data_IF_821142871336
#
_entry.id   IF_821142871336
#
_cell.length_a   1.000
_cell.length_b   1.000
_cell.length_c   1.000
_cell.angle_alpha   90.00
_cell.angle_beta   90.00
_cell.angle_gamma   90.00
#
_symmetry.space_group_name_H-M   'P 1'
#
loop_
_entity.id
_entity.type
_entity.pdbx_description
1 polymer ?
#
# COMPACT_ATOMS: atom_id res chain seq x y z
N UNK A 1 -0.63 9.44 5.93
CA UNK A 1 -0.59 7.90 6.14
C UNK A 1 0.66 7.24 6.95
N UNK A 2 1.76 7.45 6.45
CA UNK A 2 3.04 7.01 6.88
C UNK A 2 3.37 5.47 6.26
N UNK A 3 3.38 4.88 4.96
CA UNK A 3 3.42 3.90 4.71
C UNK A 3 4.52 4.11 3.46
N UNK A 4 5.08 3.00 3.57
CA UNK A 4 6.16 2.80 1.94
C UNK A 4 5.39 1.40 1.32
N UNK A 5 5.26 1.40 0.12
CA UNK A 5 4.90 0.64 -0.89
C UNK A 5 5.80 0.13 -1.56
N UNK A 6 5.80 -1.43 -1.40
CA UNK A 6 6.47 -2.13 -2.73
C UNK A 6 5.52 -2.61 -3.86
N UNK A 7 5.74 -2.61 -5.21
CA UNK A 7 5.23 -3.44 -6.47
C UNK A 7 5.22 -4.86 -6.21
N UNK A 8 4.79 -5.64 -6.71
CA UNK A 8 5.04 -6.73 -7.40
C UNK A 8 6.40 -7.23 -8.48
N UNK A 9 7.34 -7.58 -8.67
CA UNK A 9 8.18 -7.79 -10.02
C UNK A 9 7.51 -8.63 -11.12
N UNK A 10 6.26 -9.42 -10.52
CA UNK A 10 5.92 -9.94 -11.94
C UNK A 10 4.47 -8.96 -12.32
N UNK A 11 4.85 -8.46 -13.37
CA UNK A 11 3.80 -6.84 -14.03
C UNK A 11 2.28 -7.90 -14.23
N UNK A 12 2.01 -9.18 -14.47
CA UNK A 12 1.00 -9.55 -14.84
C UNK A 12 0.20 -9.68 -12.74
N UNK A 13 0.57 -9.44 -12.52
CA UNK A 13 -0.20 -9.81 -10.97
C UNK A 13 0.39 -8.04 -10.54
N UNK A 14 -0.77 -7.80 -10.82
CA UNK A 14 -0.28 -5.82 -10.19
C UNK A 14 -0.83 -5.95 -8.74
N UNK A 15 0.21 -6.69 -7.96
CA UNK A 15 -0.02 -6.24 -6.42
C UNK A 15 0.89 -5.72 -5.57
N UNK A 16 0.10 -4.71 -4.87
CA UNK A 16 1.12 -3.30 -3.95
C UNK A 16 1.18 -4.30 -2.86
N UNK A 17 2.15 -4.21 -1.87
CA UNK A 17 2.49 -4.67 -0.69
C UNK A 17 3.23 -3.47 0.39
N UNK A 18 2.89 -3.78 1.62
CA UNK A 18 3.12 -2.67 2.61
C UNK A 18 5.04 -2.79 2.78
N UNK A 19 5.56 -1.68 2.50
CA UNK A 19 7.31 -2.36 2.10
C UNK A 19 7.85 -1.94 3.58
N UNK A 20 7.16 -0.94 4.71
CA UNK A 20 7.56 -0.06 5.46
C UNK A 20 6.18 0.77 6.41
N UNK A 21 5.99 0.96 7.89
CA UNK A 21 5.32 1.85 8.41
C UNK A 21 6.25 2.71 9.06
N UNK A 22 5.86 4.35 8.88
CA UNK A 22 6.41 5.13 9.70
C UNK A 22 6.15 5.08 11.22
N UNK A 23 7.00 5.10 12.08
CA UNK A 23 6.64 5.23 13.52
C UNK A 23 5.72 6.44 13.99
N UNK A 24 4.59 6.13 14.69
CA UNK A 24 3.87 7.03 15.27
C UNK A 24 3.27 8.10 14.09
N UNK A 25 2.58 6.96 12.81
CA UNK A 25 1.88 7.04 12.01
C UNK A 25 0.48 6.66 12.39
N UNK A 26 -0.46 7.15 11.76
CA UNK A 26 -1.83 6.66 11.91
C UNK A 26 -1.65 4.94 11.36
N UNK A 27 -0.96 4.66 10.57
CA UNK A 27 -1.13 3.70 9.86
C UNK A 27 -0.26 2.71 11.04
N UNK A 28 0.34 3.45 11.61
CA UNK A 28 1.40 2.31 12.53
C UNK A 28 0.88 2.34 14.19
N UNK A 29 -0.05 3.43 14.33
CA UNK A 29 -1.32 3.19 15.48
C UNK A 29 -2.27 2.40 15.64
N UNK A 30 -2.75 2.54 14.07
CA UNK A 30 -4.04 1.59 13.66
C UNK A 30 -3.43 -0.03 14.14
N UNK A 31 -2.57 -0.45 13.55
CA UNK A 31 -1.99 -2.00 14.04
C UNK A 31 -2.32 -2.73 13.38
N UNK A 32 -3.66 -2.19 12.13
CA UNK A 32 -4.15 -3.29 11.66
C UNK A 32 -3.10 -3.69 10.42
N UNK A 33 -2.14 -2.89 9.47
CA UNK A 33 -1.37 -2.85 8.86
C UNK A 33 -0.17 -3.34 9.32
N UNK A 34 0.70 -4.54 8.95
CA UNK A 34 1.46 -4.95 9.07
C UNK A 34 2.35 -5.07 7.80
N UNK A 35 3.77 -5.07 7.73
CA UNK A 35 4.78 -4.96 6.28
C UNK A 35 4.66 -6.41 5.85
N UNK A 36 4.77 -6.40 4.54
CA UNK A 36 4.03 -7.67 4.27
C UNK A 36 2.60 -7.84 3.42
N UNK A 37 1.78 -7.33 3.99
CA UNK A 37 0.46 -7.24 3.95
C UNK A 37 0.06 -6.86 2.23
N UNK A 38 -0.80 -7.62 1.86
CA UNK A 38 -1.10 -6.82 -0.02
C UNK A 38 -2.35 -5.85 0.59
N UNK A 39 -2.36 -4.80 -0.14
CA UNK A 39 -3.20 -4.08 -0.61
C UNK A 39 -3.92 -4.31 -1.59
N UNK A 40 -5.63 -4.58 -1.54
CA UNK A 40 -6.12 -4.49 -1.97
C UNK A 40 -6.88 -3.42 -2.55
N UNK A 41 -7.02 -2.60 -1.67
CA UNK A 41 -8.01 -1.21 -1.30
C UNK A 41 -7.59 -0.03 -0.53
N UNK A 42 -7.79 1.09 -1.07
CA UNK A 42 -6.69 2.27 -0.39
C UNK A 42 -8.32 3.25 -0.31
N UNK A 43 -8.49 3.58 0.53
CA UNK A 43 -9.59 5.09 0.34
C UNK A 43 -10.60 4.73 -0.07
N UNK A 44 -11.18 3.80 -0.43
CA UNK A 44 -11.95 3.31 -1.08
C UNK A 44 -12.03 3.02 -3.02
N UNK A 45 -10.83 2.86 -2.94
CA UNK A 45 -10.16 2.75 -4.21
C UNK A 45 -9.75 0.92 -4.35
N UNK A 46 -10.10 0.49 -5.34
CA UNK A 46 -9.87 -1.04 -5.25
C UNK A 46 -8.20 -1.06 -6.59
N UNK A 47 -7.31 -1.38 -6.02
CA UNK A 47 -6.39 -1.67 -6.33
C UNK A 47 -5.89 -2.63 -7.29
N UNK A 48 -6.44 -3.71 -7.28
CA UNK A 48 -6.88 -4.77 -8.67
C UNK A 48 -6.55 -4.47 -9.80
N UNK A 49 -5.25 -4.77 -10.56
CA UNK A 49 -4.86 -4.27 -11.69
C UNK A 49 -4.48 -2.98 -12.02
N UNK A 50 -4.26 -2.43 -10.54
CA UNK A 50 -3.38 -1.55 -10.89
C UNK A 50 -2.49 -1.43 -10.67
N UNK A 51 -1.10 -0.56 -11.06
CA UNK A 51 0.68 -0.50 -10.83
C UNK A 51 0.43 0.40 -9.79
N UNK A 52 1.22 -0.28 -8.92
CA UNK A 52 2.15 0.39 -7.36
C UNK A 52 2.27 2.27 -7.44
N UNK A 53 2.33 2.50 -9.03
CA UNK A 53 2.83 3.50 -9.56
C UNK A 53 1.53 4.85 -9.26
N UNK A 54 0.26 4.15 -9.19
CA UNK A 54 -1.11 4.70 -9.26
C UNK A 54 -1.34 4.96 -7.85
N UNK A 55 -1.15 4.04 -7.24
CA UNK A 55 -1.42 3.81 -5.45
C UNK A 55 -0.66 5.00 -5.18
N UNK A 56 0.84 5.15 -4.97
CA UNK A 56 1.40 6.23 -4.20
C UNK A 56 1.05 7.49 -4.70
N UNK A 57 0.05 7.82 -5.64
CA UNK A 57 -0.57 8.93 -5.50
C UNK A 57 -1.64 9.09 -4.84
N UNK A 58 -2.41 8.20 -4.97
CA UNK A 58 -3.30 7.80 -3.93
C UNK A 58 -3.17 8.03 -2.36
N UNK A 59 -1.93 7.00 -2.06
CA UNK A 59 -1.66 7.51 -0.56
C UNK A 59 -1.13 9.17 -0.33
N UNK A 60 -0.93 9.56 -1.27
CA UNK A 60 -0.38 10.87 -0.89
C UNK A 60 -0.90 12.40 -0.99
N UNK A 61 -2.28 12.12 -1.30
CA UNK A 61 -3.30 12.95 -0.73
C UNK A 61 -4.00 13.62 0.26
#
# INVERSE_FOLDING_TARGET
>A
MGLCLAGNRDLNKMSTFVAGLVPQSTAYEDGQLMIGDELVEVNGQVLYGRSHLNVSAIIKS
#
